data_IF_064539564664
#
_entry.id   IF_064539564664
#
_cell.length_a   1.000
_cell.length_b   1.000
_cell.length_c   1.000
_cell.angle_alpha   90.00
_cell.angle_beta   90.00
_cell.angle_gamma   90.00
#
_symmetry.space_group_name_H-M   'P 1'
#
loop_
_entity.id
_entity.type
_entity.pdbx_description
1 polymer ?
#
# COMPACT_ATOMS: atom_id res chain seq x y z
N UNK A 1 0.88 -14.58 -12.60
CA UNK A 1 1.87 -13.28 -13.33
C UNK A 1 2.44 -12.04 -12.11
N UNK A 2 1.36 -11.56 -11.47
CA UNK A 2 2.11 -10.34 -10.85
C UNK A 2 3.78 -10.96 -9.80
N UNK A 3 3.33 -11.61 -8.94
CA UNK A 3 4.12 -12.06 -7.99
C UNK A 3 5.82 -12.87 -9.01
N UNK A 4 5.45 -13.82 -9.66
CA UNK A 4 6.36 -14.13 -10.69
C UNK A 4 7.64 -13.35 -11.53
N UNK A 5 7.01 -12.47 -12.24
CA UNK A 5 6.80 -11.66 -13.13
C UNK A 5 6.63 -10.27 -12.64
N UNK A 6 6.78 -9.30 -11.75
CA UNK A 6 6.54 -8.45 -11.30
C UNK A 6 6.71 -7.02 -12.39
N UNK A 7 8.12 -6.98 -13.27
CA UNK A 7 8.52 -6.60 -14.07
C UNK A 7 7.85 -6.37 -15.65
N UNK A 8 6.75 -7.01 -15.22
CA UNK A 8 6.04 -7.19 -16.44
C UNK A 8 5.18 -6.03 -16.88
N UNK A 9 5.16 -5.33 -15.48
CA UNK A 9 4.08 -4.45 -15.69
C UNK A 9 4.69 -3.05 -15.42
N UNK A 10 4.07 -2.08 -15.90
CA UNK A 10 4.23 -0.51 -15.35
C UNK A 10 3.10 0.25 -14.34
N UNK A 11 1.66 0.10 -15.09
CA UNK A 11 0.82 0.36 -14.65
C UNK A 11 -0.52 -0.77 -14.62
N UNK A 12 -1.30 -1.10 -13.48
CA UNK A 12 -2.06 -1.96 -13.64
C UNK A 12 -3.45 -0.88 -13.14
N UNK A 13 -4.50 -1.16 -14.12
CA UNK A 13 -5.88 -0.52 -13.45
C UNK A 13 -6.93 -1.91 -13.77
N UNK A 14 -7.55 -1.85 -12.46
CA UNK A 14 -8.81 -2.94 -12.23
C UNK A 14 -10.17 -2.36 -11.34
N UNK A 15 -10.82 -3.35 -11.63
CA UNK A 15 -11.96 -3.11 -10.59
C UNK A 15 -11.47 -2.72 -9.48
N UNK A 16 -12.55 -2.42 -8.32
CA UNK A 16 -12.40 -2.41 -6.63
C UNK A 16 -11.59 -3.59 -6.35
N UNK A 17 -12.69 -4.48 -6.26
CA UNK A 17 -12.48 -6.09 -5.63
C UNK A 17 -11.09 -6.50 -6.22
N UNK A 18 -10.44 -6.09 -6.89
CA UNK A 18 -9.88 -7.19 -7.77
C UNK A 18 -8.28 -6.23 -7.69
N UNK A 19 -8.46 -4.81 -7.38
CA UNK A 19 -7.39 -4.19 -6.86
C UNK A 19 -6.90 -4.39 -5.78
N UNK A 20 -7.93 -4.19 -4.74
CA UNK A 20 -7.96 -4.79 -3.38
C UNK A 20 -6.87 -6.11 -3.32
N UNK A 21 -7.64 -7.53 -3.76
CA UNK A 21 -6.81 -9.02 -3.76
C UNK A 21 -4.96 -8.38 -4.81
N UNK A 22 -5.21 -7.79 -5.58
CA UNK A 22 -3.45 -7.68 -6.28
C UNK A 22 -2.88 -6.55 -5.31
N UNK A 23 -3.26 -5.55 -4.39
CA UNK A 23 -2.48 -4.94 -3.85
C UNK A 23 -1.86 -5.94 -2.89
N UNK A 24 -2.90 -6.56 -1.76
CA UNK A 24 -2.29 -7.39 -1.23
C UNK A 24 -1.29 -8.51 -1.64
N UNK A 25 -1.69 -9.23 -2.93
CA UNK A 25 -0.74 -10.08 -3.18
C UNK A 25 1.00 -9.15 -3.82
N UNK A 26 0.56 -8.38 -4.18
CA UNK A 26 1.83 -7.27 -4.29
C UNK A 26 2.80 -7.54 -3.09
N UNK A 27 2.40 -6.94 -1.73
CA UNK A 27 2.93 -6.81 -0.76
C UNK A 27 3.99 -8.15 -0.70
N UNK A 28 3.88 -8.94 -1.37
CA UNK A 28 4.88 -10.05 -1.10
C UNK A 28 6.29 -9.52 -1.88
N UNK A 29 5.89 -8.98 -2.66
CA UNK A 29 7.20 -8.27 -3.67
C UNK A 29 7.83 -7.28 -2.47
N UNK A 30 7.56 -6.47 -2.01
CA UNK A 30 8.49 -5.55 -0.96
C UNK A 30 8.61 -5.71 0.64
N UNK A 31 8.27 -7.70 0.38
CA UNK A 31 8.24 -8.52 1.57
C UNK A 31 7.74 -7.75 2.92
N UNK A 32 6.90 -7.01 3.28
CA UNK A 32 6.11 -6.44 4.08
C UNK A 32 5.15 -5.65 4.00
N UNK A 33 4.06 -5.71 4.01
CA UNK A 33 2.65 -4.31 3.82
C UNK A 33 3.05 -3.00 4.57
N UNK A 34 3.72 -2.88 5.38
CA UNK A 34 4.18 -1.99 6.52
C UNK A 34 5.29 -0.95 5.44
N UNK A 35 5.77 -1.45 3.84
CA UNK A 35 6.38 -0.60 3.20
C UNK A 35 5.46 0.13 2.27
N UNK A 36 4.55 -0.61 2.34
CA UNK A 36 3.03 -0.31 1.19
C UNK A 36 2.68 1.03 1.06
N UNK A 37 3.29 2.45 0.34
CA UNK A 37 1.87 3.44 0.62
C UNK A 37 0.88 3.45 -0.26
N UNK A 38 0.07 4.40 0.21
CA UNK A 38 -1.28 4.18 -1.40
C UNK A 38 -1.69 6.19 -1.30
N UNK A 39 -2.54 6.29 -1.73
CA UNK A 39 -3.68 7.47 -1.86
C UNK A 39 -4.79 6.86 -2.63
N UNK A 40 -5.58 7.68 -2.23
CA UNK A 40 -6.96 7.42 -2.89
C UNK A 40 -7.21 9.20 -2.88
N UNK A 41 -7.14 9.13 -4.36
CA UNK A 41 -6.95 10.69 -5.03
C UNK A 41 -8.69 11.17 -5.86
N UNK A 42 -9.13 11.79 -5.36
CA UNK A 42 -10.20 12.60 -5.73
C UNK A 42 -10.42 14.02 -6.28
N UNK A 43 -11.14 14.39 -6.92
CA UNK A 43 -11.47 15.45 -7.64
C UNK A 43 -10.99 16.72 -6.64
N UNK A 44 -11.40 16.72 -5.56
CA UNK A 44 -11.61 17.85 -4.21
C UNK A 44 -10.70 17.46 -3.23
N UNK A 45 -10.89 16.32 -2.61
CA UNK A 45 -10.54 15.48 -1.94
C UNK A 45 -8.82 14.62 -2.35
N UNK A 46 -7.87 14.35 -1.49
CA UNK A 46 -7.10 13.22 -1.75
C UNK A 46 -6.88 12.97 0.11
N UNK A 47 -6.93 11.59 0.38
CA UNK A 47 -6.59 10.89 1.19
C UNK A 47 -4.72 9.99 0.68
N UNK A 48 -4.21 10.17 2.12
CA UNK A 48 -2.86 9.54 1.76
C UNK A 48 -2.80 8.40 3.15
N UNK A 49 -2.85 7.25 2.67
CA UNK A 49 -2.54 6.64 4.13
C UNK A 49 -1.69 4.86 3.48
N UNK A 50 -1.58 4.28 4.70
CA UNK A 50 -0.90 2.97 4.44
C UNK A 50 -1.52 1.84 3.97
N UNK A 51 -1.35 1.17 3.46
CA UNK A 51 -2.21 -0.21 3.00
C UNK A 51 -2.66 -1.17 3.62
N UNK A 52 -1.64 -0.89 4.93
CA UNK A 52 -1.95 -1.95 6.19
C UNK A 52 -2.94 -1.40 6.87
N UNK A 53 -3.64 -2.32 7.69
CA UNK A 53 -4.80 -2.07 8.68
C UNK A 53 -4.17 -2.20 10.07
N UNK A 54 -4.67 -1.90 11.33
CA UNK A 54 -4.78 -1.53 12.86
C UNK A 54 -3.47 -2.61 13.22
N UNK A 55 -3.63 -3.58 12.58
CA UNK A 55 -2.85 -4.74 13.98
C UNK A 55 -2.86 -4.43 14.62
N UNK A 56 -3.56 -5.13 15.69
CA UNK A 56 -4.42 -4.92 17.26
C UNK A 56 -3.70 -5.52 18.20
N UNK A 57 -2.93 -5.95 17.64
CA UNK A 57 -2.32 -7.42 18.75
C UNK A 57 -0.80 -6.82 18.74
N UNK A 58 -0.59 -5.56 18.12
CA UNK A 58 1.03 -4.73 18.31
C UNK A 58 1.14 -3.68 18.99
N UNK A 59 -0.41 -3.10 19.14
CA UNK A 59 -0.54 -1.63 19.65
C UNK A 59 0.13 -1.57 21.33
N UNK A 60 0.59 -0.53 21.48
CA UNK A 60 1.98 -0.36 22.19
C UNK A 60 3.09 -1.13 22.46
N UNK A 61 3.12 -1.77 21.61
CA UNK A 61 4.14 -2.78 21.70
C UNK A 61 5.61 -1.82 21.34
N UNK A 62 5.52 -0.90 20.72
CA UNK A 62 6.53 -0.25 19.77
C UNK A 62 7.48 -0.99 18.76
N UNK A 63 6.64 -2.08 18.27
CA UNK A 63 7.26 -2.59 16.78
C UNK A 63 6.38 -2.65 15.23
N UNK A 64 5.62 -1.38 15.50
CA UNK A 64 4.98 -0.73 13.83
C UNK A 64 6.11 -0.59 13.38
N UNK A 65 6.22 -0.81 11.87
CA UNK A 65 6.94 0.04 10.94
C UNK A 65 6.36 0.93 10.48
N UNK A 66 6.46 2.17 10.64
CA UNK A 66 5.68 3.02 10.17
C UNK A 66 6.37 4.13 8.70
N UNK A 67 6.73 3.12 7.90
CA UNK A 67 7.31 3.22 6.64
C UNK A 67 6.46 3.81 5.80
N UNK A 68 5.58 2.76 5.56
CA UNK A 68 4.26 2.75 4.72
C UNK A 68 3.41 4.18 4.78
N UNK A 69 3.19 5.35 6.15
CA UNK A 69 2.86 5.98 6.78
C UNK A 69 3.69 7.79 6.55
N UNK A 70 4.73 6.87 5.81
CA UNK A 70 6.18 7.51 6.12
C UNK A 70 6.03 8.42 4.36
N UNK A 71 6.06 7.08 3.61
CA UNK A 71 5.78 7.18 2.17
C UNK A 71 4.15 7.74 1.52
N UNK A 72 3.40 7.23 2.03
CA UNK A 72 2.03 7.97 1.85
C UNK A 72 2.11 9.57 2.33
N UNK A 73 2.35 9.96 3.23
CA UNK A 73 2.84 11.27 3.38
C UNK A 73 3.54 11.86 2.39
N UNK A 74 5.11 11.18 1.57
CA UNK A 74 5.58 11.80 1.09
C UNK A 74 4.80 11.65 -0.61
N UNK A 75 4.32 10.70 -1.24
CA UNK A 75 3.11 10.96 -1.97
C UNK A 75 2.50 12.30 -1.99
N UNK A 76 2.16 13.12 -1.01
CA UNK A 76 1.53 14.27 -0.79
C UNK A 76 2.06 15.92 -1.42
N UNK A 77 3.30 15.06 -1.38
CA UNK A 77 4.08 16.48 -2.11
C UNK A 77 4.59 16.08 -3.74
N UNK A 78 4.49 15.15 -4.09
CA UNK A 78 4.40 14.65 -5.65
C UNK A 78 3.40 15.32 -6.21
#
# INVERSE_FOLDING_TARGET
>A
RLVQWPNSYDVLITENLFGDILTDEASVISGSMGLMPSASVGEHTSLYEPIHGSYPQATGLNIANPLATILSAAMMFE
#
